data_IF_489734256226
#
_entry.id   IF_489734256226
#
_cell.length_a   1.000
_cell.length_b   1.000
_cell.length_c   1.000
_cell.angle_alpha   90.00
_cell.angle_beta   90.00
_cell.angle_gamma   90.00
#
_symmetry.space_group_name_H-M   'P 1'
#
loop_
_entity.id
_entity.type
_entity.pdbx_description
1 polymer ?
#
# COMPACT_ATOMS: atom_id res chain seq x y z
N UNK A 1 -7.38 13.23 -30.31
CA UNK A 1 -7.97 11.72 -29.44
C UNK A 1 -7.12 11.52 -28.22
N UNK A 2 -7.61 10.74 -27.12
CA UNK A 2 -6.75 10.29 -26.43
C UNK A 2 -6.27 9.14 -26.57
N UNK A 3 -4.98 8.87 -26.91
CA UNK A 3 -4.44 7.53 -27.07
C UNK A 3 -4.36 6.53 -26.05
N UNK A 4 -5.49 5.56 -26.05
CA UNK A 4 -5.24 4.42 -25.02
C UNK A 4 -3.96 3.76 -25.08
N UNK A 5 -3.43 3.23 -23.77
CA UNK A 5 -2.61 2.30 -24.04
C UNK A 5 -2.87 0.84 -24.64
N UNK A 6 -1.82 0.27 -25.59
CA UNK A 6 -2.07 -0.77 -26.39
C UNK A 6 -1.55 -2.30 -25.76
N UNK A 7 -1.50 -3.29 -25.62
CA UNK A 7 -1.13 -4.24 -25.06
C UNK A 7 0.29 -4.87 -25.77
N UNK A 8 1.19 -4.65 -25.29
CA UNK A 8 2.60 -5.39 -25.76
C UNK A 8 2.12 -6.57 -25.63
N UNK A 9 3.55 -7.39 -26.33
CA UNK A 9 4.23 -8.78 -26.29
C UNK A 9 3.96 -9.27 -24.67
N UNK A 10 5.01 -8.43 -23.68
CA UNK A 10 4.73 -8.97 -22.36
C UNK A 10 3.36 -8.47 -21.68
N UNK A 11 2.51 -7.73 -21.98
CA UNK A 11 0.77 -7.60 -21.33
C UNK A 11 0.05 -8.92 -22.20
N UNK A 12 0.11 -9.49 -23.17
CA UNK A 12 -0.47 -10.32 -23.84
C UNK A 12 -0.03 -11.48 -23.17
N UNK A 13 1.03 -11.45 -23.04
CA UNK A 13 1.93 -12.72 -22.16
C UNK A 13 1.70 -13.31 -20.52
N UNK A 14 1.57 -11.93 -19.89
CA UNK A 14 0.87 -12.14 -18.48
C UNK A 14 -0.78 -11.71 -18.53
N UNK A 15 -1.50 -12.01 -19.33
CA UNK A 15 -2.87 -12.19 -19.43
C UNK A 15 -3.52 -13.24 -18.83
N UNK A 16 -3.19 -14.41 -18.98
CA UNK A 16 -3.87 -16.02 -18.72
C UNK A 16 -2.75 -16.44 -17.04
N UNK A 17 -1.68 -15.58 -17.01
CA UNK A 17 -1.48 -15.43 -15.23
C UNK A 17 -1.95 -14.63 -14.33
N UNK A 18 -2.38 -13.24 -14.89
CA UNK A 18 -3.11 -12.34 -14.26
C UNK A 18 -4.31 -13.23 -14.14
N UNK A 19 -5.06 -13.23 -15.04
CA UNK A 19 -6.72 -14.14 -14.63
C UNK A 19 -6.41 -15.27 -13.89
N UNK A 20 -5.22 -16.40 -13.84
CA UNK A 20 -5.24 -17.27 -12.88
C UNK A 20 -5.02 -16.57 -11.19
N UNK A 21 -4.51 -15.46 -11.34
CA UNK A 21 -4.62 -14.99 -10.02
C UNK A 21 -5.53 -14.31 -9.46
N UNK A 22 -6.31 -13.53 -10.56
CA UNK A 22 -7.43 -13.07 -10.32
C UNK A 22 -8.69 -13.73 -10.11
N UNK A 23 -8.98 -14.81 -10.54
CA UNK A 23 -9.35 -15.94 -10.24
C UNK A 23 -9.36 -16.47 -8.97
N UNK A 24 -8.13 -17.18 -8.19
CA UNK A 24 -7.76 -17.30 -6.96
C UNK A 24 -8.20 -16.47 -5.82
N UNK A 25 -7.69 -15.13 -6.49
CA UNK A 25 -8.09 -13.43 -5.42
C UNK A 25 -9.65 -13.75 -4.99
N UNK A 26 -10.33 -13.84 -6.37
CA UNK A 26 -11.70 -13.63 -5.80
C UNK A 26 -12.53 -14.86 -5.20
N UNK A 27 -12.06 -16.01 -5.57
CA UNK A 27 -12.25 -17.36 -4.72
C UNK A 27 -11.83 -17.19 -3.44
N UNK A 28 -10.96 -16.83 -3.41
CA UNK A 28 -10.52 -16.95 -1.52
C UNK A 28 -10.81 -15.71 -0.67
N UNK A 29 -11.81 -15.07 -1.52
CA UNK A 29 -12.27 -13.47 -0.51
C UNK A 29 -13.15 -13.40 0.59
N UNK A 30 -12.66 -13.36 1.83
CA UNK A 30 -13.38 -13.20 2.96
C UNK A 30 -14.01 -11.78 2.82
N UNK A 31 -15.32 -11.43 2.61
CA UNK A 31 -15.84 -9.94 2.10
C UNK A 31 -15.86 -9.45 3.87
N UNK A 32 -15.66 -8.07 3.16
CA UNK A 32 -15.62 -6.73 4.83
C UNK A 32 -15.84 -5.41 4.17
N UNK A 33 -16.72 -4.80 4.95
CA UNK A 33 -17.01 -3.29 4.19
C UNK A 33 -16.38 -2.60 5.60
N UNK A 34 -16.12 -1.74 5.13
CA UNK A 34 -15.43 0.02 5.80
C UNK A 34 -16.77 0.15 6.64
N UNK A 35 -17.68 0.51 6.62
CA UNK A 35 -18.49 0.84 7.36
C UNK A 35 -18.63 0.33 8.34
N UNK A 36 -18.59 -1.37 8.81
CA UNK A 36 -18.66 -2.16 10.07
C UNK A 36 -17.25 -1.51 10.98
N UNK A 37 -16.31 -0.91 10.52
CA UNK A 37 -15.34 -0.70 11.60
C UNK A 37 -14.73 0.47 11.65
N UNK A 38 -16.00 1.34 11.66
CA UNK A 38 -15.93 3.09 12.08
C UNK A 38 -17.45 2.62 13.13
N UNK A 39 -17.00 3.32 14.13
CA UNK A 39 -17.86 3.62 15.43
C UNK A 39 -18.64 4.80 14.96
N UNK A 40 -19.67 4.48 14.39
CA UNK A 40 -20.62 5.85 13.54
C UNK A 40 -21.12 6.54 14.95
N UNK A 41 -21.33 5.93 16.20
CA UNK A 41 -22.54 6.56 17.54
C UNK A 41 -20.88 7.64 17.93
N UNK A 42 -19.65 7.90 17.94
CA UNK A 42 -19.20 8.62 18.30
C UNK A 42 -19.04 9.87 17.48
N UNK A 43 -19.48 10.06 16.35
CA UNK A 43 -19.70 11.01 15.38
C UNK A 43 -20.48 12.08 15.59
N UNK A 44 -19.90 13.23 15.20
CA UNK A 44 -20.55 14.71 15.91
C UNK A 44 -19.97 15.93 14.83
N UNK A 45 -21.09 16.57 14.20
CA UNK A 45 -20.86 18.02 13.06
C UNK A 45 -19.70 19.01 13.92
N UNK A 46 -19.09 19.10 12.81
CA UNK A 46 -17.75 20.28 12.75
C UNK A 46 -18.89 21.39 13.08
N UNK A 47 -17.48 22.99 13.28
CA UNK A 47 -18.52 23.81 13.62
C UNK A 47 -19.67 24.56 12.56
N UNK A 48 -18.81 24.48 11.37
CA UNK A 48 -19.92 24.90 10.44
C UNK A 48 -21.17 24.54 9.95
N UNK A 49 -21.49 22.77 11.00
CA UNK A 49 -22.88 22.37 11.25
C UNK A 49 -23.37 22.25 12.72
N UNK A 50 -23.16 23.61 12.81
CA UNK A 50 -23.68 23.88 14.80
C UNK A 50 -22.91 23.03 15.42
N UNK A 51 -21.70 22.32 15.38
CA UNK A 51 -21.11 21.12 16.02
C UNK A 51 -19.54 21.93 16.74
N UNK A 52 -18.88 21.45 17.13
CA UNK A 52 -17.16 21.70 17.80
C UNK A 52 -15.86 21.57 16.84
N UNK A 53 -15.13 21.97 16.10
CA UNK A 53 -13.81 21.60 15.53
C UNK A 53 -13.33 20.79 16.44
N UNK A 54 -12.14 19.87 15.55
CA UNK A 54 -11.28 19.68 16.27
C UNK A 54 -10.43 20.46 17.59
N UNK A 55 -9.91 19.47 18.22
CA UNK A 55 -8.55 20.23 19.11
C UNK A 55 -8.31 18.96 19.80
N UNK A 56 -6.50 19.20 19.88
CA UNK A 56 -6.16 18.45 20.71
C UNK A 56 -6.15 17.13 21.89
N UNK A 57 -7.27 17.88 22.88
CA UNK A 57 -7.80 17.11 23.54
C UNK A 57 -8.91 15.86 23.10
N UNK A 58 -9.48 15.85 22.00
CA UNK A 58 -10.35 14.85 21.72
C UNK A 58 -9.37 13.45 21.06
N UNK A 59 -8.31 13.99 21.10
CA UNK A 59 -7.48 12.42 20.12
C UNK A 59 -7.44 11.86 21.69
N UNK A 60 -7.70 10.35 21.86
CA UNK A 60 -7.89 9.61 22.66
C UNK A 60 -6.79 8.41 22.49
N UNK A 61 -6.18 8.22 21.26
CA UNK A 61 -5.39 7.20 20.70
C UNK A 61 -3.69 7.75 21.10
N UNK A 62 -2.65 7.05 21.50
CA UNK A 62 -1.61 6.92 21.71
C UNK A 62 -0.97 7.54 20.21
N UNK A 63 0.08 8.76 20.22
CA UNK A 63 0.40 9.34 19.45
C UNK A 63 0.89 8.97 18.02
N UNK A 64 1.93 7.69 18.36
CA UNK A 64 2.45 7.01 17.41
C UNK A 64 1.67 6.18 16.95
N UNK A 65 0.21 5.28 17.10
CA UNK A 65 -0.75 4.95 17.07
C UNK A 65 -1.38 5.79 15.72
N UNK A 66 -1.68 6.81 15.73
CA UNK A 66 -2.33 8.49 14.89
C UNK A 66 -1.46 8.51 13.93
N UNK A 67 -0.01 8.89 14.49
CA UNK A 67 0.47 8.78 13.38
C UNK A 67 0.83 8.01 12.01
N UNK A 68 0.44 6.47 12.56
CA UNK A 68 0.67 5.67 11.71
C UNK A 68 -0.24 5.50 10.72
N UNK A 69 -1.28 5.39 11.37
CA UNK A 69 -2.96 5.47 10.72
C UNK A 69 -2.63 6.89 9.30
N UNK A 70 -2.17 7.69 10.21
CA UNK A 70 -2.49 8.94 9.12
C UNK A 70 -1.19 8.59 7.67
N UNK A 71 0.12 8.36 8.38
CA UNK A 71 0.43 7.80 7.43
C UNK A 71 -0.25 7.07 6.36
N UNK A 72 -0.35 5.65 6.88
CA UNK A 72 -1.15 4.98 5.46
C UNK A 72 -2.45 5.48 4.72
N UNK A 73 -3.04 6.51 5.64
CA UNK A 73 -4.26 6.95 5.07
C UNK A 73 -3.91 8.07 3.99
N UNK A 74 -2.49 8.69 4.35
CA UNK A 74 -2.16 9.73 2.97
C UNK A 74 -1.30 8.87 1.94
N UNK A 75 -0.93 8.15 2.03
CA UNK A 75 0.00 7.03 1.05
C UNK A 75 -1.19 6.00 0.36
N UNK A 76 -2.58 5.83 1.01
CA UNK A 76 -3.63 5.08 0.67
C UNK A 76 -4.32 6.29 -0.54
N UNK A 77 -4.40 7.70 0.01
CA UNK A 77 -5.26 8.48 -1.05
C UNK A 77 -4.37 8.57 -2.42
N UNK A 78 -3.05 8.87 -2.43
CA UNK A 78 -2.19 8.45 -3.35
C UNK A 78 -2.66 7.47 -4.47
N UNK A 79 -3.82 6.40 -4.03
CA UNK A 79 -4.15 5.79 -5.08
C UNK A 79 -4.28 6.38 -6.79
N UNK A 80 -4.72 7.50 -6.71
CA UNK A 80 -5.57 7.96 -8.23
C UNK A 80 -3.51 7.67 -9.02
N UNK A 81 -2.53 7.94 -8.16
CA UNK A 81 -1.09 7.83 -8.77
C UNK A 81 -0.69 6.29 -9.29
N UNK A 82 -0.80 5.66 -8.46
CA UNK A 82 -0.54 4.02 -8.68
C UNK A 82 -1.90 3.66 -9.48
N UNK A 83 -2.99 3.63 -9.68
CA UNK A 83 -4.12 3.10 -10.81
C UNK A 83 -3.73 3.93 -12.07
N UNK A 84 -3.22 5.12 -12.20
CA UNK A 84 -2.80 5.75 -13.61
C UNK A 84 -1.72 4.79 -13.95
N UNK A 85 -0.76 4.75 -13.25
CA UNK A 85 0.84 4.01 -13.35
C UNK A 85 0.66 2.63 -13.65
N UNK A 86 -0.04 1.72 -13.08
CA UNK A 86 -0.69 0.74 -13.48
C UNK A 86 -1.59 0.37 -14.91
N UNK A 87 -2.41 1.10 -15.08
CA UNK A 87 -2.70 1.34 -16.46
C UNK A 87 -2.02 1.58 -17.46
N UNK A 88 -1.09 2.94 -17.11
CA UNK A 88 -0.19 3.71 -18.23
C UNK A 88 1.13 2.10 -18.55
N UNK A 89 1.59 1.46 -18.14
CA UNK A 89 2.42 -0.07 -17.92
C UNK A 89 1.57 -1.29 -18.93
N UNK A 90 0.29 -1.33 -18.27
CA UNK A 90 -0.57 -2.40 -18.90
C UNK A 90 -2.14 -1.40 -19.19
N UNK A 91 -2.93 -2.50 -19.17
CA UNK A 91 -4.16 -1.59 -20.12
C UNK A 91 -5.67 -1.93 -18.74
N UNK A 92 -6.75 -1.39 -19.42
CA UNK A 92 -7.66 -1.68 -18.76
C UNK A 92 -9.21 -2.72 -19.38
N UNK A 93 -8.29 -3.96 -19.97
CA UNK A 93 -8.51 -4.71 -20.64
C UNK A 93 -8.28 -6.36 -20.12
N UNK A 94 -9.05 -7.25 -20.73
CA UNK A 94 -8.85 -8.77 -20.07
C UNK A 94 -8.94 -8.81 -18.77
N UNK A 95 -7.86 -9.60 -18.55
CA UNK A 95 -7.44 -10.20 -16.95
C UNK A 95 -6.88 -8.93 -15.86
N UNK A 96 -6.11 -8.29 -17.20
CA UNK A 96 -5.34 -6.86 -16.38
C UNK A 96 -6.41 -5.93 -15.82
N UNK A 97 -7.01 -5.52 -17.03
CA UNK A 97 -8.30 -4.64 -16.75
C UNK A 97 -9.17 -5.09 -15.14
N UNK A 98 -9.56 -6.33 -15.05
CA UNK A 98 -10.11 -6.91 -13.96
C UNK A 98 -9.06 -7.06 -12.46
N UNK A 99 -8.12 -7.55 -12.65
CA UNK A 99 -7.63 -7.22 -11.61
C UNK A 99 -6.64 -6.03 -11.10
N UNK A 100 -6.79 -4.68 -12.12
CA UNK A 100 -6.52 -3.79 -11.77
C UNK A 100 -6.92 -2.82 -11.14
N UNK A 101 -8.53 -3.51 -11.76
CA UNK A 101 -10.04 -2.67 -11.35
C UNK A 101 -10.49 -3.51 -9.97
N UNK A 102 -10.29 -4.41 -9.89
CA UNK A 102 -10.14 -5.22 -8.44
C UNK A 102 -9.46 -4.72 -7.24
N UNK A 103 -7.89 -4.62 -7.62
CA UNK A 103 -7.14 -4.19 -6.15
C UNK A 103 -7.24 -2.71 -6.39
N UNK A 104 -7.59 -1.67 -7.48
CA UNK A 104 -7.79 -0.25 -6.72
C UNK A 104 -9.37 -0.34 -6.05
N UNK A 105 -10.44 -1.16 -6.11
CA UNK A 105 -11.63 -1.05 -5.63
C UNK A 105 -11.24 -1.19 -4.16
N UNK A 106 -10.63 -2.30 -3.55
CA UNK A 106 -10.04 -2.79 -1.88
C UNK A 106 -9.10 -1.88 -1.79
N UNK A 107 -7.88 -1.52 -2.07
CA UNK A 107 -7.20 -0.52 -1.49
C UNK A 107 -8.37 1.23 -1.78
N UNK A 108 -9.22 1.52 -2.50
CA UNK A 108 -9.43 2.51 -1.90
C UNK A 108 -10.42 2.63 -0.63
N UNK A 109 -11.09 1.10 -0.69
CA UNK A 109 -11.59 0.54 0.97
C UNK A 109 -10.84 1.02 2.15
N UNK A 110 -9.76 0.83 1.61
CA UNK A 110 -8.70 1.23 2.71
C UNK A 110 -8.43 2.72 3.29
N UNK A 111 -8.52 3.45 2.01
CA UNK A 111 -8.46 5.11 2.50
C UNK A 111 -9.76 5.31 2.98
N UNK A 112 -10.72 4.94 2.44
CA UNK A 112 -12.35 5.36 2.96
C UNK A 112 -12.39 4.95 4.12
N UNK A 113 -12.07 3.64 4.99
CA UNK A 113 -12.26 3.15 6.11
C UNK A 113 -11.60 3.87 6.72
N UNK A 114 -10.28 4.64 6.50
CA UNK A 114 -9.04 4.89 7.73
C UNK A 114 -9.64 6.70 7.73
N UNK A 115 -10.01 7.28 6.88
CA UNK A 115 -10.28 8.59 6.64
C UNK A 115 -11.70 8.56 7.63
N UNK A 116 -12.73 7.59 7.19
CA UNK A 116 -14.16 7.77 7.88
C UNK A 116 -13.33 7.32 9.54
N UNK A 117 -13.05 6.75 10.07
CA UNK A 117 -12.55 6.24 11.60
C UNK A 117 -11.78 7.25 11.93
N UNK A 118 -10.61 7.71 11.57
CA UNK A 118 -10.29 9.09 11.83
C UNK A 118 -11.10 10.26 12.09
N UNK A 119 -11.67 10.92 11.20
CA UNK A 119 -12.85 11.72 11.35
C UNK A 119 -14.44 11.34 12.53
N UNK A 120 -14.67 10.16 12.46
CA UNK A 120 -15.55 9.78 13.31
C UNK A 120 -14.80 9.86 15.09
N UNK A 121 -13.98 9.13 14.88
CA UNK A 121 -13.17 9.51 16.88
C UNK A 121 -12.60 10.53 16.81
N UNK A 122 -12.20 11.35 15.85
CA UNK A 122 -11.91 12.68 16.24
C UNK A 122 -10.24 12.52 16.86
N UNK A 123 -9.49 11.48 15.96
CA UNK A 123 -7.72 10.77 16.72
C UNK A 123 -7.12 12.02 15.57
N UNK A 124 -7.73 12.45 14.88
CA UNK A 124 -6.99 13.42 13.80
C UNK A 124 -7.38 14.64 13.66
N UNK A 125 -6.71 15.97 13.07
CA UNK A 125 -6.94 17.28 13.00
C UNK A 125 -7.40 16.66 11.54
N UNK A 126 -8.39 16.75 10.75
CA UNK A 126 -9.11 16.86 10.10
C UNK A 126 -8.63 17.37 8.59
N UNK A 127 -8.53 18.98 9.12
CA UNK A 127 -8.38 19.73 8.20
C UNK A 127 -6.77 19.81 7.57
N UNK A 128 -5.91 19.23 8.71
CA UNK A 128 -4.60 18.87 8.17
C UNK A 128 -4.31 17.77 7.31
N UNK A 129 -5.06 16.75 7.23
CA UNK A 129 -5.26 15.87 6.87
C UNK A 129 -5.04 15.74 5.47
N UNK A 130 -6.75 17.03 5.22
CA UNK A 130 -6.89 17.13 3.93
C UNK A 130 -6.17 18.27 2.90
N UNK A 131 -5.37 18.90 3.79
CA UNK A 131 -3.94 19.82 3.10
C UNK A 131 -3.21 19.02 2.65
N UNK A 132 -2.89 18.09 3.53
CA UNK A 132 -1.29 16.83 3.25
C UNK A 132 -2.06 16.14 2.17
N UNK A 133 -2.95 15.72 1.99
CA UNK A 133 -3.55 14.46 0.69
C UNK A 133 -3.39 15.46 -0.59
N UNK A 134 -3.48 16.90 -0.38
CA UNK A 134 -3.96 17.20 -1.38
C UNK A 134 -2.28 17.80 -1.96
N UNK A 135 -1.29 18.41 -1.23
CA UNK A 135 0.09 18.54 -1.11
C UNK A 135 0.93 17.34 -1.62
N UNK A 136 0.52 16.42 -1.12
CA UNK A 136 0.82 14.83 -1.47
C UNK A 136 0.55 14.73 -3.11
N UNK A 137 -0.87 14.57 -3.49
CA UNK A 137 -1.36 13.98 -4.67
C UNK A 137 -0.66 14.96 -5.63
N UNK A 138 -0.57 15.97 -5.36
CA UNK A 138 0.22 17.11 -6.67
C UNK A 138 1.18 17.17 -6.89
N UNK A 139 2.01 16.69 -5.50
CA UNK A 139 3.53 17.62 -5.93
C UNK A 139 4.60 16.16 -5.46
N UNK A 140 4.09 15.65 -4.96
CA UNK A 140 5.27 14.13 -4.42
C UNK A 140 5.03 13.04 -4.79
N UNK A 141 3.14 12.33 -4.11
CA UNK A 141 2.87 11.07 -4.55
C UNK A 141 3.33 10.23 -5.52
N UNK A 142 3.04 8.74 -5.75
CA UNK A 142 3.81 7.99 -6.81
C UNK A 142 4.15 8.36 -7.87
N UNK A 143 4.97 7.84 -8.61
CA UNK A 143 5.34 8.37 -9.77
C UNK A 143 6.37 7.48 -10.48
N UNK A 144 5.90 6.48 -11.51
CA UNK A 144 6.81 5.24 -11.76
C UNK A 144 6.82 5.28 -13.54
N UNK A 145 6.30 6.02 -14.27
CA UNK A 145 6.19 6.22 -15.29
C UNK A 145 8.08 6.02 -16.00
N UNK A 146 8.90 5.78 -15.41
CA UNK A 146 10.13 5.55 -15.72
C UNK A 146 10.41 4.09 -15.55
N UNK A 147 9.95 3.13 -15.02
CA UNK A 147 9.78 1.94 -14.81
C UNK A 147 9.84 0.74 -15.70
N UNK A 148 9.99 0.05 -16.36
CA UNK A 148 9.69 -1.16 -17.02
C UNK A 148 8.22 -1.53 -16.42
N UNK A 149 7.67 -2.91 -16.95
CA UNK A 149 6.81 -3.47 -16.76
C UNK A 149 6.65 -4.10 -15.93
N UNK A 150 8.12 -4.84 -15.97
CA UNK A 150 8.93 -5.65 -15.18
C UNK A 150 9.29 -5.08 -14.09
N UNK A 151 9.98 -4.13 -14.08
CA UNK A 151 9.92 -2.94 -12.57
C UNK A 151 8.83 -2.82 -11.78
N UNK A 152 7.36 -2.55 -12.95
CA UNK A 152 6.11 -2.27 -11.80
C UNK A 152 5.95 -3.25 -11.46
N UNK A 153 5.71 -4.12 -11.36
CA UNK A 153 5.32 -5.54 -11.04
C UNK A 153 6.49 -5.85 -9.87
N UNK A 154 7.44 -6.19 -9.96
CA UNK A 154 8.07 -5.93 -9.18
C UNK A 154 8.27 -4.94 -7.65
N UNK A 155 8.60 -4.08 -7.79
CA UNK A 155 7.75 -3.07 -7.22
C UNK A 155 6.60 -3.25 -5.91
N UNK A 156 5.34 -3.16 -7.52
CA UNK A 156 3.96 -3.93 -6.37
C UNK A 156 4.50 -5.12 -5.48
N UNK A 157 4.53 -5.86 -5.42
CA UNK A 157 4.94 -6.85 -4.58
C UNK A 157 6.13 -6.34 -3.20
N UNK A 158 7.16 -5.67 -3.54
CA UNK A 158 7.94 -5.37 -2.34
C UNK A 158 6.85 -4.28 -1.64
N UNK A 159 5.86 -3.93 -2.43
CA UNK A 159 5.40 -2.61 -1.81
C UNK A 159 4.11 -2.81 -0.96
N UNK A 160 3.74 -4.32 -1.64
CA UNK A 160 2.39 -4.87 -0.86
C UNK A 160 2.85 -5.42 0.76
N UNK A 161 4.19 -6.24 0.36
CA UNK A 161 5.00 -6.83 1.35
C UNK A 161 5.12 -5.73 2.95
N UNK A 162 5.76 -4.49 2.07
CA UNK A 162 5.97 -3.38 3.26
C UNK A 162 4.80 -3.16 4.16
N UNK A 163 3.62 -2.50 3.10
CA UNK A 163 2.08 -2.30 3.62
C UNK A 163 1.61 -3.32 4.53
N UNK A 164 1.80 -4.62 4.31
CA UNK A 164 1.59 -6.39 5.45
C UNK A 164 2.01 -5.59 6.43
N UNK A 165 3.68 -5.56 6.40
CA UNK A 165 4.28 -5.49 7.63
C UNK A 165 4.07 -4.63 8.57
N UNK A 166 4.04 -3.20 7.58
CA UNK A 166 3.32 -2.08 8.34
C UNK A 166 1.91 -2.56 8.92
N UNK A 167 0.91 -2.95 8.39
CA UNK A 167 -0.67 -3.23 9.13
C UNK A 167 -0.38 -4.54 10.29
N UNK A 168 0.51 -5.38 9.69
CA UNK A 168 0.32 -6.51 10.74
C UNK A 168 1.24 -5.37 11.87
N UNK A 169 2.40 -4.84 11.97
CA UNK A 169 3.04 -4.01 13.23
C UNK A 169 2.09 -2.90 14.26
N UNK A 170 0.96 -2.29 13.16
CA UNK A 170 0.14 -1.59 13.62
C UNK A 170 -1.02 -2.17 14.52
N UNK A 171 -1.47 -3.06 13.92
CA UNK A 171 -2.69 -3.73 14.53
C UNK A 171 -1.96 -4.53 15.41
N UNK A 172 -0.90 -4.94 15.51
CA UNK A 172 -0.12 -5.54 16.79
C UNK A 172 -0.16 -4.52 18.03
N UNK A 173 0.51 -3.30 17.90
CA UNK A 173 0.23 -1.97 19.08
C UNK A 173 -0.81 -1.74 19.23
N UNK A 174 -2.10 -1.98 18.39
CA UNK A 174 -3.00 -1.23 18.42
C UNK A 174 -3.90 -1.76 19.61
N UNK A 175 -4.51 -1.36 20.83
CA UNK A 175 -5.37 -1.88 22.24
C UNK A 175 -7.05 -1.25 21.64
N UNK A 176 -6.86 -0.20 21.05
CA UNK A 176 -8.66 -0.03 20.73
C UNK A 176 -8.69 -1.11 19.65
N UNK A 177 -10.43 -1.78 20.11
CA UNK A 177 -10.37 -3.28 19.31
C UNK A 177 -10.93 -2.63 18.14
N UNK A 178 -11.80 -1.54 17.52
CA UNK A 178 -12.03 -1.66 16.12
C UNK A 178 -10.69 -1.17 14.97
N UNK A 179 -10.04 -0.18 15.87
CA UNK A 179 -9.02 -0.43 14.80
C UNK A 179 -7.63 -1.36 14.75
N UNK A 180 -7.37 -2.02 15.77
CA UNK A 180 -7.01 -3.25 15.49
C UNK A 180 -7.65 -4.34 14.39
N UNK A 181 -8.74 -4.14 14.45
CA UNK A 181 -9.88 -5.50 13.68
C UNK A 181 -9.34 -4.54 12.21
N UNK A 182 -9.75 -3.30 12.39
CA UNK A 182 -9.45 -2.67 10.88
C UNK A 182 -8.09 -3.02 10.03
N UNK A 183 -7.00 -2.47 10.88
CA UNK A 183 -6.08 -2.87 10.40
C UNK A 183 -5.60 -4.19 10.10
N UNK A 184 -6.36 -5.32 11.28
CA UNK A 184 -6.12 -7.12 10.93
C UNK A 184 -6.48 -7.19 9.51
N UNK A 185 -7.69 -6.00 8.82
CA UNK A 185 -8.46 -6.55 7.51
C UNK A 185 -7.85 -5.89 6.28
N UNK A 186 -7.25 -4.66 6.72
CA UNK A 186 -6.02 -3.95 5.77
C UNK A 186 -4.78 -4.89 5.25
N UNK A 187 -4.46 -5.74 6.51
CA UNK A 187 -2.97 -7.00 6.42
C UNK A 187 -3.76 -7.49 5.73
N UNK A 188 -4.50 -8.73 6.28
CA UNK A 188 -5.56 -9.52 5.41
C UNK A 188 -5.47 -8.82 3.51
N UNK A 189 -5.84 -7.87 3.37
CA UNK A 189 -6.00 -7.78 1.83
C UNK A 189 -4.29 -7.48 1.15
N UNK A 190 -3.74 -6.75 1.93
CA UNK A 190 -2.48 -6.32 1.47
C UNK A 190 -1.29 -8.15 1.20
N UNK A 191 -1.99 -9.03 2.11
CA UNK A 191 -0.89 -10.23 1.89
C UNK A 191 -1.36 -10.95 0.75
N UNK A 192 -2.79 -10.73 0.46
CA UNK A 192 -3.50 -11.46 -0.89
C UNK A 192 -3.26 -10.77 -2.47
N UNK A 193 -2.59 -9.16 -2.03
CA UNK A 193 -2.44 -8.17 -3.28
C UNK A 193 -0.62 -8.63 -2.98
N UNK A 194 0.14 -8.77 -2.68
CA UNK A 194 1.49 -9.38 -2.23
C UNK A 194 1.86 -10.79 -2.93
N UNK A 195 0.60 -11.30 -2.81
CA UNK A 195 0.99 -12.97 -3.31
C UNK A 195 0.50 -12.76 -4.56
N UNK A 196 -0.66 -12.10 -5.12
CA UNK A 196 -0.97 -12.23 -6.42
C UNK A 196 0.52 -11.67 -7.24
N UNK A 197 0.80 -10.31 -6.55
CA UNK A 197 1.85 -9.58 -7.55
C UNK A 197 3.63 -10.75 -7.02
N UNK A 198 3.98 -11.20 -6.43
CA UNK A 198 4.79 -12.54 -6.34
C UNK A 198 4.55 -13.43 -7.40
N UNK A 199 3.42 -13.97 -7.24
CA UNK A 199 3.40 -15.24 -8.21
C UNK A 199 3.66 -14.93 -9.61
N UNK A 200 3.53 -13.41 -10.16
CA UNK A 200 3.44 -12.75 -11.50
C UNK A 200 5.09 -12.76 -11.61
N UNK A 201 6.04 -12.34 -10.59
CA UNK A 201 7.23 -12.16 -10.32
C UNK A 201 7.80 -13.97 -10.56
N UNK A 202 7.07 -14.73 -9.91
CA UNK A 202 7.91 -16.11 -10.38
C UNK A 202 7.74 -16.47 -11.48
N UNK A 203 6.85 -16.39 -12.06
CA UNK A 203 6.57 -16.64 -13.58
C UNK A 203 7.53 -15.80 -14.49
N UNK A 204 7.71 -14.39 -14.44
CA UNK A 204 8.84 -13.96 -14.97
C UNK A 204 10.17 -14.08 -14.49
N UNK A 205 10.50 -14.68 -13.56
CA UNK A 205 11.91 -15.23 -13.32
C UNK A 205 12.39 -16.91 -14.21
N UNK A 206 11.43 -17.44 -14.05
CA UNK A 206 11.08 -18.67 -15.22
C UNK A 206 11.38 -17.82 -16.69
N UNK A 207 10.73 -17.12 -16.78
CA UNK A 207 10.80 -16.94 -18.26
C UNK A 207 11.79 -15.34 -18.66
N UNK A 208 11.88 -14.55 -18.06
CA UNK A 208 12.79 -12.86 -18.03
C UNK A 208 13.33 -13.01 -16.90
N UNK A 209 14.15 -13.97 -16.95
CA UNK A 209 15.23 -14.51 -15.72
C UNK A 209 16.10 -13.24 -15.39
N UNK A 210 16.73 -12.67 -16.06
CA UNK A 210 17.81 -11.83 -15.96
C UNK A 210 17.48 -10.07 -16.47
N UNK A 211 16.52 -9.65 -16.71
CA UNK A 211 15.67 -8.81 -16.35
C UNK A 211 14.87 -8.88 -15.24
N UNK A 212 14.24 -9.84 -14.79
CA UNK A 212 13.47 -9.92 -13.55
C UNK A 212 14.47 -9.50 -12.64
N UNK A 213 15.60 -10.38 -12.60
CA UNK A 213 16.41 -9.98 -11.43
C UNK A 213 17.31 -8.38 -11.26
N UNK A 214 17.32 -8.22 -12.26
CA UNK A 214 17.72 -6.82 -12.40
C UNK A 214 16.85 -5.75 -12.10
N UNK A 215 15.67 -6.21 -12.23
CA UNK A 215 14.28 -5.48 -11.56
C UNK A 215 14.31 -5.50 -10.63
N UNK A 216 14.69 -7.01 -9.86
CA UNK A 216 14.70 -6.96 -8.37
C UNK A 216 15.72 -6.29 -7.38
N UNK A 217 17.01 -6.39 -8.17
CA UNK A 217 17.72 -5.52 -7.52
C UNK A 217 17.92 -3.74 -7.44
N UNK A 218 17.23 -3.45 -8.59
CA UNK A 218 16.79 -1.91 -8.73
C UNK A 218 15.82 -1.58 -7.65
N UNK A 219 14.65 -2.54 -7.95
CA UNK A 219 13.71 -1.94 -6.60
C UNK A 219 14.16 -2.03 -5.08
N UNK A 220 14.48 -3.07 -4.83
CA UNK A 220 15.09 -3.43 -3.44
C UNK A 220 16.14 -2.21 -3.34
N UNK A 221 16.68 -2.05 -4.57
CA UNK A 221 17.57 -0.17 -3.59
C UNK A 221 16.77 0.73 -3.50
N UNK A 222 16.11 1.13 -4.32
CA UNK A 222 14.92 2.00 -4.41
C UNK A 222 14.38 2.36 -3.46
N UNK A 223 13.77 1.03 -2.59
CA UNK A 223 12.30 1.00 -2.10
C UNK A 223 12.51 1.60 -0.88
N UNK A 224 11.61 2.57 -0.36
CA UNK A 224 11.83 3.29 0.56
C UNK A 224 10.74 3.16 2.04
N UNK A 225 10.87 3.17 2.84
CA UNK A 225 9.81 3.12 4.08
C UNK A 225 8.37 3.75 3.56
N UNK A 226 7.36 3.37 3.97
CA UNK A 226 5.65 4.08 3.85
C UNK A 226 5.67 5.40 4.19
N UNK A 227 5.24 6.30 3.68
CA UNK A 227 5.37 8.16 3.80
C UNK A 227 6.77 8.81 3.78
N UNK A 228 7.89 8.07 3.25
CA UNK A 228 8.86 8.81 2.82
C UNK A 228 8.75 10.06 2.11
N UNK A 229 8.06 9.96 1.35
CA UNK A 229 7.79 10.73 -0.36
C UNK A 229 6.11 11.61 0.39
N UNK A 230 5.76 11.67 1.82
CA UNK A 230 4.82 13.18 2.10
C UNK A 230 5.57 13.62 3.18
N UNK A 231 6.03 15.16 2.52
CA UNK A 231 6.83 16.32 3.02
C UNK A 231 6.53 16.67 4.55
N UNK A 232 5.54 16.87 4.71
CA UNK A 232 5.12 17.36 6.06
C UNK A 232 5.66 16.16 7.47
N UNK A 233 5.36 14.82 6.92
CA UNK A 233 5.60 14.07 7.86
C UNK A 233 6.98 13.24 8.65
N UNK A 234 8.00 14.24 8.68
CA UNK A 234 9.34 13.71 9.16
C UNK A 234 9.00 13.54 10.79
N UNK A 235 8.45 14.13 11.46
CA UNK A 235 8.42 13.81 13.06
C UNK A 235 7.09 12.42 13.06
N UNK A 236 6.73 12.77 12.40
CA UNK A 236 5.15 11.39 12.35
C UNK A 236 6.38 10.19 11.91
N UNK A 237 6.99 10.19 10.78
CA UNK A 237 7.87 8.80 10.57
C UNK A 237 9.04 8.46 11.60
N UNK A 238 9.59 9.49 12.64
CA UNK A 238 10.15 8.87 13.39
C UNK A 238 9.70 8.44 14.70
N UNK A 239 8.48 9.15 14.87
CA UNK A 239 7.87 8.60 16.15
C UNK A 239 7.52 7.21 15.59
N UNK A 240 7.05 6.39 14.47
CA UNK A 240 6.16 5.43 14.09
C UNK A 240 7.76 4.12 14.19
N UNK A 241 8.66 4.92 13.75
CA UNK A 241 10.00 4.11 13.72
C UNK A 241 10.63 3.80 15.05
N UNK A 242 10.69 5.22 15.69
CA UNK A 242 10.46 4.84 17.63
C UNK A 242 9.80 3.54 18.24
N UNK A 243 8.42 3.51 17.71
CA UNK A 243 7.22 2.48 18.36
C UNK A 243 7.86 1.44 17.56
N UNK A 244 8.76 1.03 16.50
CA UNK A 244 9.20 -0.14 15.96
C UNK A 244 8.04 -0.56 14.77
N UNK A 245 6.83 0.38 14.45
CA UNK A 245 5.72 -0.10 13.78
C UNK A 245 6.24 -0.42 12.14
N UNK A 246 7.05 0.79 11.66
CA UNK A 246 8.23 0.75 10.41
C UNK A 246 9.16 1.69 10.74
N UNK A 247 10.34 1.44 10.35
CA UNK A 247 11.70 1.65 10.30
C UNK A 247 12.47 1.02 9.30
N UNK A 248 13.77 1.25 8.91
CA UNK A 248 14.73 1.43 8.53
C UNK A 248 15.09 -0.89 7.99
N UNK A 249 15.02 -1.39 9.75
CA UNK A 249 15.50 -2.64 9.82
C UNK A 249 13.79 -3.04 9.48
N UNK A 250 12.43 -2.92 9.56
CA UNK A 250 11.50 -3.68 8.69
C UNK A 250 11.48 -3.95 7.28
N UNK A 251 12.31 -2.44 7.00
CA UNK A 251 11.97 -2.42 5.26
C UNK A 251 12.94 -3.34 5.04
N UNK A 252 14.38 -3.28 5.55
CA UNK A 252 15.57 -4.37 5.13
C UNK A 252 14.99 -5.60 5.03
N UNK A 253 14.03 -6.21 6.49
CA UNK A 253 13.42 -7.51 6.45
C UNK A 253 12.73 -7.96 5.32
N UNK A 254 12.03 -6.90 5.25
CA UNK A 254 10.62 -6.83 3.85
C UNK A 254 11.25 -7.58 2.65
N UNK A 255 12.26 -6.56 2.67
CA UNK A 255 12.95 -6.88 1.04
C UNK A 255 13.86 -8.07 1.21
N UNK A 256 14.37 -8.36 2.32
CA UNK A 256 15.47 -9.79 2.41
C UNK A 256 14.58 -10.95 2.37
N UNK A 257 13.30 -11.00 3.20
CA UNK A 257 12.62 -12.20 3.17
C UNK A 257 11.38 -12.68 1.67
N UNK A 258 11.15 -11.38 1.08
CA UNK A 258 10.93 -11.36 -0.23
C UNK A 258 11.69 -11.92 -1.33
N UNK A 259 12.83 -11.35 -1.32
CA UNK A 259 14.26 -12.00 -2.05
C UNK A 259 14.17 -13.38 -1.59
N UNK A 260 14.37 -13.80 -0.38
CA UNK A 260 14.68 -15.05 -0.02
C UNK A 260 13.55 -16.00 -0.04
N UNK A 261 11.63 -15.44 -0.55
CA UNK A 261 11.00 -16.34 -0.77
C UNK A 261 10.90 -16.51 -2.39
N UNK A 262 11.35 -15.74 -2.81
CA UNK A 262 12.29 -16.23 -4.49
C UNK A 262 13.22 -16.84 -4.82
N UNK A 263 13.80 -17.38 -3.76
CA UNK A 263 14.43 -18.26 -3.34
C UNK A 263 16.06 -17.59 -3.96
N UNK A 264 16.35 -16.31 -4.53
CA UNK A 264 17.45 -15.84 -4.69
C UNK A 264 18.60 -15.31 -3.32
N UNK A 265 18.44 -16.19 -2.18
CA UNK A 265 19.15 -15.67 -1.01
C UNK A 265 20.62 -16.14 -1.48
N UNK A 266 21.22 -17.02 -2.84
CA UNK A 266 22.37 -17.53 -2.88
C UNK A 266 23.27 -16.89 -3.58
N UNK A 267 22.47 -15.89 -4.10
CA UNK A 267 23.27 -14.65 -5.30
C UNK A 267 23.84 -14.01 -4.56
N UNK A 268 24.94 -13.78 -5.46
CA UNK A 268 26.24 -12.26 -5.24
C UNK A 268 25.22 -11.31 -5.08
N UNK A 269 24.75 -10.82 -5.98
CA UNK A 269 23.73 -9.60 -6.17
C UNK A 269 22.57 -9.27 -4.87
N UNK A 270 22.47 -10.07 -4.22
CA UNK A 270 21.27 -9.87 -3.13
C UNK A 270 21.86 -10.14 -1.95
N UNK A 271 23.48 -10.61 -1.78
CA UNK A 271 24.20 -10.73 -0.41
C UNK A 271 23.94 -8.95 0.70
N UNK A 272 23.49 -8.23 -0.06
CA UNK A 272 23.39 -7.18 1.24
C UNK A 272 22.05 -6.68 1.43
N UNK A 273 21.00 -7.57 0.99
CA UNK A 273 19.67 -7.61 1.44
C UNK A 273 19.15 -8.57 2.14
N UNK A 274 19.88 -9.84 2.31
CA UNK A 274 19.87 -11.01 3.23
C UNK A 274 20.04 -11.23 4.38
N UNK A 275 21.61 -10.70 4.15
CA UNK A 275 22.09 -10.88 5.40
C UNK A 275 21.93 -9.65 6.50
N UNK A 276 21.22 -8.96 5.69
CA UNK A 276 21.22 -7.23 6.64
C UNK A 276 20.61 -7.42 7.91
#
# INVERSE_FOLDING_TARGET
MAVFPVANELTLELDPIVGKEYDRHCETHVEWFGHDYVPWDEGRNFAMLDGVDWEPSQQTLPQHIVDAVEIMLIDKDNLAGYHRELVEHFILEGAWGHWIGRWTAEEHLHAITLRNYLMVTRNCDANANEEVRIDHVMNTGYRAGHFSQIETIVYMAFYEALRLSYSRNLAEQTEEPILKSLMEKVAYDAERHELAWSNIVEYLLEHHTDETIAAIGARAAELQILGWDIKKYEEKRANVAAAGISNDETLRKVVGDRIAAWGLSDRAEFAEFVNA
#
